data_IF_552577007617
#
_entry.id   IF_552577007617
#
_cell.length_a   1.000
_cell.length_b   1.000
_cell.length_c   1.000
_cell.angle_alpha   90.00
_cell.angle_beta   90.00
_cell.angle_gamma   90.00
#
_symmetry.space_group_name_H-M   'P 1'
#
loop_
_entity.id
_entity.type
_entity.pdbx_description
1 polymer ?
#
# COMPACT_ATOMS: atom_id res chain seq x y z
N UNK A 1 -23.74 -15.91 -21.67
CA UNK A 1 -23.49 -14.98 -22.58
C UNK A 1 -21.97 -14.54 -22.84
N UNK A 2 -21.63 -15.52 -23.13
CA UNK A 2 -20.23 -15.29 -23.31
C UNK A 2 -19.25 -14.92 -24.41
N UNK A 3 -20.01 -14.43 -25.36
CA UNK A 3 -19.85 -13.68 -26.84
C UNK A 3 -20.08 -12.36 -26.48
N UNK A 4 -19.80 -11.75 -27.34
CA UNK A 4 -20.14 -10.15 -27.92
C UNK A 4 -19.26 -9.64 -29.21
N UNK A 5 -20.24 -8.76 -29.54
CA UNK A 5 -19.56 -8.09 -30.64
C UNK A 5 -18.05 -7.17 -30.54
N UNK A 6 -17.50 -6.90 -31.17
CA UNK A 6 -15.80 -6.79 -30.81
C UNK A 6 -15.65 -5.57 -32.00
N UNK A 7 -15.29 -3.95 -31.77
CA UNK A 7 -14.66 -3.74 -32.61
C UNK A 7 -13.22 -3.96 -32.56
N UNK A 8 -12.66 -4.40 -34.26
CA UNK A 8 -10.96 -4.82 -33.84
C UNK A 8 -10.73 -3.04 -33.92
N UNK A 9 -9.47 -2.62 -33.91
CA UNK A 9 -8.52 -1.83 -34.18
C UNK A 9 -7.29 -2.04 -34.60
N UNK A 10 -6.15 -1.47 -35.40
CA UNK A 10 -4.96 -1.79 -35.84
C UNK A 10 -4.18 -1.63 -34.49
N UNK A 11 -4.33 -1.21 -33.19
CA UNK A 11 -4.00 -1.32 -31.95
C UNK A 11 -4.66 -1.97 -30.79
N UNK A 12 -4.20 -3.23 -30.67
CA UNK A 12 -4.46 -4.09 -30.08
C UNK A 12 -5.38 -3.85 -28.63
N UNK A 13 -4.72 -2.82 -28.38
CA UNK A 13 -5.03 -1.83 -27.13
C UNK A 13 -6.48 -0.88 -27.17
N UNK A 14 -6.99 -0.42 -28.50
CA UNK A 14 -8.07 0.22 -28.58
C UNK A 14 -9.04 -0.09 -28.79
N UNK A 15 -9.37 -1.86 -29.09
CA UNK A 15 -10.17 -2.59 -29.63
C UNK A 15 -11.25 -2.37 -28.54
N UNK A 16 -12.41 -2.58 -28.86
CA UNK A 16 -13.76 -1.92 -28.08
C UNK A 16 -14.81 -3.20 -28.14
N UNK A 17 -15.26 -3.70 -26.88
CA UNK A 17 -16.49 -4.60 -26.72
C UNK A 17 -17.83 -3.68 -26.74
N UNK A 18 -18.67 -4.09 -27.91
CA UNK A 18 -19.83 -3.49 -27.94
C UNK A 18 -21.01 -3.66 -26.80
N UNK A 19 -21.46 -2.88 -26.09
CA UNK A 19 -21.89 -3.07 -24.61
C UNK A 19 -23.71 -3.41 -24.72
N UNK A 20 -24.16 -4.28 -25.03
CA UNK A 20 -25.78 -4.61 -24.94
C UNK A 20 -27.08 -3.98 -24.78
N UNK A 21 -26.83 -3.13 -24.40
CA UNK A 21 -27.50 -1.97 -23.96
C UNK A 21 -27.33 -0.54 -24.73
N UNK A 22 -26.05 -0.60 -26.04
CA UNK A 22 -26.19 1.06 -26.71
C UNK A 22 -26.14 0.44 -28.15
N UNK A 23 -26.99 1.25 -28.83
CA UNK A 23 -27.19 1.21 -30.07
C UNK A 23 -25.36 1.15 -31.25
N UNK A 24 -25.43 0.09 -32.09
CA UNK A 24 -24.84 0.58 -32.78
C UNK A 24 -24.18 2.32 -33.85
N UNK A 25 -25.16 2.74 -33.83
CA UNK A 25 -24.70 3.98 -33.93
C UNK A 25 -24.13 5.01 -32.81
N UNK A 26 -23.43 4.72 -31.70
CA UNK A 26 -23.29 5.37 -30.92
C UNK A 26 -21.62 5.06 -31.32
N UNK A 27 -21.54 3.78 -31.64
CA UNK A 27 -19.95 3.57 -31.64
C UNK A 27 -19.45 4.13 -33.48
N UNK A 28 -20.43 4.95 -33.57
CA UNK A 28 -19.87 5.54 -34.59
C UNK A 28 -19.36 4.90 -36.70
N UNK A 29 -20.29 3.49 -36.02
CA UNK A 29 -19.76 2.67 -37.67
C UNK A 29 -20.26 2.95 -38.82
N UNK A 30 -19.18 3.05 -40.02
CA UNK A 30 -19.52 3.09 -41.14
C UNK A 30 -19.88 1.83 -42.29
N UNK A 31 -20.71 2.00 -43.06
CA UNK A 31 -20.82 1.21 -44.06
C UNK A 31 -19.40 0.44 -44.43
N UNK A 32 -18.73 -1.06 -44.53
CA UNK A 32 -17.89 -1.35 -44.87
C UNK A 32 -16.64 -1.61 -43.12
N UNK A 33 -17.52 -1.09 -42.16
CA UNK A 33 -16.99 -1.53 -41.08
C UNK A 33 -17.45 -3.27 -40.36
N UNK A 34 -15.66 -3.68 -40.34
CA UNK A 34 -15.54 -4.78 -39.48
C UNK A 34 -15.96 -5.68 -37.81
N UNK A 35 -17.59 -6.21 -37.91
CA UNK A 35 -17.93 -6.52 -36.37
C UNK A 35 -16.83 -7.61 -35.89
N UNK A 36 -16.56 -8.59 -35.20
CA UNK A 36 -16.12 -9.56 -34.23
C UNK A 36 -17.30 -9.96 -33.39
N UNK A 37 -18.07 -11.49 -33.83
CA UNK A 37 -18.16 -12.05 -32.79
C UNK A 37 -17.11 -12.87 -32.12
N UNK A 38 -16.83 -12.49 -31.28
CA UNK A 38 -15.85 -13.25 -30.34
C UNK A 38 -16.24 -13.39 -28.84
N UNK A 39 -15.79 -14.68 -28.28
CA UNK A 39 -15.72 -15.03 -26.98
C UNK A 39 -14.82 -14.01 -26.15
N UNK A 40 -15.92 -13.22 -25.56
CA UNK A 40 -15.46 -12.49 -23.96
C UNK A 40 -14.46 -13.06 -23.18
N UNK A 41 -14.85 -14.31 -22.60
CA UNK A 41 -13.50 -14.89 -21.40
C UNK A 41 -12.25 -15.22 -22.52
N UNK A 42 -11.28 -14.48 -21.38
CA UNK A 42 -10.05 -15.07 -21.76
C UNK A 42 -9.20 -15.66 -20.80
N UNK A 43 -8.13 -16.37 -20.73
CA UNK A 43 -7.16 -17.10 -19.63
C UNK A 43 -6.61 -16.00 -19.25
N UNK A 44 -6.41 -15.77 -17.81
CA UNK A 44 -5.42 -14.63 -17.27
C UNK A 44 -4.19 -15.58 -16.41
N UNK A 45 -3.38 -15.62 -16.09
CA UNK A 45 -2.13 -15.83 -15.24
C UNK A 45 -2.42 -14.53 -14.35
N UNK A 46 -2.38 -15.72 -13.10
CA UNK A 46 -2.34 -14.57 -11.39
C UNK A 46 -1.51 -15.69 -10.76
N UNK A 47 -0.45 -14.81 -10.33
CA UNK A 47 0.47 -15.53 -9.64
C UNK A 47 -0.11 -14.87 -8.18
N UNK A 48 -0.53 -15.65 -7.24
CA UNK A 48 -0.98 -15.87 -5.80
C UNK A 48 0.17 -15.58 -4.58
N UNK A 49 -0.48 -15.24 -3.49
CA UNK A 49 0.43 -14.45 -2.37
C UNK A 49 1.42 -15.50 -1.84
N UNK A 50 1.41 -16.98 -2.01
CA UNK A 50 2.08 -18.11 -2.06
C UNK A 50 2.91 -18.37 -2.41
N UNK A 51 3.08 -17.60 -3.84
CA UNK A 51 3.85 -18.12 -5.33
C UNK A 51 3.10 -18.65 -6.83
N UNK A 52 2.28 -19.33 -6.01
CA UNK A 52 1.79 -20.30 -7.20
C UNK A 52 1.35 -19.47 -7.87
N UNK A 53 1.90 -19.76 -9.61
CA UNK A 53 0.64 -19.73 -10.52
C UNK A 53 -0.91 -20.20 -10.98
N UNK A 54 -1.75 -20.02 -10.83
CA UNK A 54 -3.49 -20.20 -11.48
C UNK A 54 -3.43 -19.73 -12.75
N UNK A 55 -4.40 -20.19 -13.52
CA UNK A 55 -5.20 -20.17 -15.08
C UNK A 55 -5.92 -19.36 -14.81
N UNK A 56 -6.78 -18.41 -14.69
CA UNK A 56 -8.10 -17.89 -13.74
C UNK A 56 -9.10 -17.39 -15.46
N UNK A 57 -10.13 -17.97 -16.24
CA UNK A 57 -10.89 -17.58 -17.32
C UNK A 57 -11.48 -15.58 -16.63
N UNK A 58 -11.74 -15.02 -17.23
CA UNK A 58 -11.84 -13.47 -17.23
C UNK A 58 -12.57 -13.35 -18.13
N UNK A 59 -13.71 -11.94 -17.82
CA UNK A 59 -14.47 -11.61 -19.22
C UNK A 59 -13.49 -10.16 -19.41
N UNK A 60 -12.62 -10.06 -20.64
CA UNK A 60 -12.02 -8.96 -21.12
C UNK A 60 -13.03 -7.79 -21.77
N UNK A 61 -14.20 -7.63 -21.40
CA UNK A 61 -14.97 -6.58 -21.48
C UNK A 61 -15.08 -5.86 -19.80
N UNK A 62 -14.87 -6.65 -18.94
CA UNK A 62 -14.59 -5.89 -17.94
C UNK A 62 -13.59 -5.04 -17.45
N UNK A 63 -14.29 -3.91 -16.62
CA UNK A 63 -13.14 -3.27 -15.57
C UNK A 63 -12.71 -4.16 -14.70
N UNK A 64 -11.02 -4.16 -14.11
CA UNK A 64 -10.30 -4.79 -13.46
C UNK A 64 -10.64 -5.09 -12.35
N UNK A 65 -11.93 -4.22 -11.91
CA UNK A 65 -12.50 -3.81 -10.28
C UNK A 65 -13.48 -5.35 -10.29
N UNK A 66 -14.23 -5.17 -11.50
CA UNK A 66 -15.09 -6.69 -11.82
C UNK A 66 -14.42 -7.71 -11.38
N UNK A 67 -13.33 -7.99 -12.43
CA UNK A 67 -12.84 -8.93 -12.78
C UNK A 67 -11.80 -9.99 -11.10
N UNK A 68 -11.30 -8.38 -10.14
CA UNK A 68 -11.01 -9.13 -9.04
C UNK A 68 -12.27 -9.95 -8.14
N UNK A 69 -13.09 -9.59 -8.15
CA UNK A 69 -14.63 -10.27 -7.42
C UNK A 69 -14.49 -11.74 -7.81
N UNK A 70 -14.57 -12.04 -9.27
CA UNK A 70 -14.53 -13.40 -9.67
C UNK A 70 -13.11 -13.71 -9.24
N UNK A 71 -11.75 -13.28 -9.89
CA UNK A 71 -10.72 -13.82 -9.01
C UNK A 71 -10.49 -14.21 -7.37
N UNK A 72 -11.07 -13.46 -6.64
CA UNK A 72 -10.83 -13.33 -4.87
C UNK A 72 -12.17 -14.70 -5.03
N UNK A 73 -13.05 -14.37 -5.10
CA UNK A 73 -14.40 -15.67 -5.20
C UNK A 73 -13.51 -16.81 -5.30
N UNK A 74 -12.69 -17.16 -6.29
CA UNK A 74 -12.83 -18.37 -7.00
C UNK A 74 -10.86 -18.89 -6.14
N UNK A 75 -10.45 -17.84 -5.42
CA UNK A 75 -9.42 -17.93 -4.74
C UNK A 75 -9.76 -18.70 -2.94
N UNK A 76 -11.08 -18.39 -2.70
CA UNK A 76 -11.50 -18.31 -1.63
C UNK A 76 -11.20 -17.02 -0.56
N UNK A 77 -10.75 -16.27 -1.55
CA UNK A 77 -10.73 -14.58 -0.81
C UNK A 77 -12.51 -13.56 -0.20
N UNK A 78 -12.67 -13.45 0.65
CA UNK A 78 -14.03 -13.02 0.78
C UNK A 78 -13.79 -11.58 0.47
N UNK A 79 -13.19 -10.69 1.23
CA UNK A 79 -12.63 -9.17 1.16
C UNK A 79 -11.73 -9.25 -0.14
N UNK A 80 -12.43 -9.00 -1.78
CA UNK A 80 -12.15 -8.82 -2.88
C UNK A 80 -11.50 -6.97 -3.08
N UNK A 81 -11.67 -6.18 -2.19
CA UNK A 81 -11.83 -4.49 -2.00
C UNK A 81 -10.81 -4.50 -1.79
N UNK A 82 -9.89 -5.30 -0.89
CA UNK A 82 -8.80 -4.83 0.11
C UNK A 82 -7.39 -5.28 -1.23
N UNK A 83 -7.61 -6.17 -2.09
CA UNK A 83 -6.73 -6.60 -3.34
C UNK A 83 -6.68 -5.94 -4.23
N UNK A 84 -5.68 -5.84 -5.39
CA UNK A 84 -5.59 -5.52 -6.33
C UNK A 84 -4.51 -6.53 -7.21
N UNK A 85 -4.06 -5.86 -8.29
CA UNK A 85 -3.52 -6.67 -9.58
C UNK A 85 -2.15 -5.84 -9.29
N UNK A 86 -1.03 -6.34 -9.75
CA UNK A 86 0.32 -5.80 -10.26
C UNK A 86 1.00 -6.88 -11.17
N UNK A 87 1.24 -5.65 -12.26
CA UNK A 87 2.02 -6.30 -13.26
C UNK A 87 3.27 -6.34 -13.67
N UNK A 88 3.65 -7.95 -13.29
CA UNK A 88 4.89 -8.28 -13.30
C UNK A 88 5.44 -8.15 -14.84
N UNK A 89 6.22 -6.90 -15.12
CA UNK A 89 7.43 -6.39 -16.15
C UNK A 89 8.43 -7.65 -16.21
N UNK A 90 8.48 -8.45 -17.08
CA UNK A 90 10.25 -9.10 -17.06
C UNK A 90 11.17 -8.41 -17.25
N UNK A 91 12.20 -7.95 -16.01
CA UNK A 91 13.02 -7.72 -16.41
C UNK A 91 14.16 -7.85 -17.56
N UNK A 92 13.92 -7.05 -18.25
CA UNK A 92 14.92 -6.80 -19.28
C UNK A 92 16.41 -6.94 -18.77
N UNK A 93 17.54 -7.73 -18.84
CA UNK A 93 18.53 -7.69 -18.62
C UNK A 93 19.16 -6.27 -18.82
N UNK A 94 19.30 -5.30 -17.76
CA UNK A 94 20.24 -4.41 -18.29
C UNK A 94 21.38 -4.12 -17.90
N UNK A 95 22.07 -5.20 -18.97
CA UNK A 95 23.36 -5.01 -19.31
C UNK A 95 24.37 -3.58 -19.31
N UNK A 96 24.46 -3.47 -18.41
CA UNK A 96 26.18 -2.81 -18.84
C UNK A 96 26.23 -1.75 -19.50
N UNK A 97 25.76 -0.32 -18.96
CA UNK A 97 26.12 0.74 -19.67
C UNK A 97 26.80 0.90 -18.64
N UNK A 98 28.07 1.58 -19.16
CA UNK A 98 29.33 2.14 -18.28
C UNK A 98 29.51 3.47 -18.60
N UNK A 99 29.50 4.38 -17.99
CA UNK A 99 29.52 6.13 -17.95
C UNK A 99 30.35 6.46 -19.40
N UNK A 100 30.08 6.90 -20.40
CA UNK A 100 30.73 7.74 -21.45
C UNK A 100 31.20 8.63 -20.98
N UNK A 101 32.78 8.73 -20.89
CA UNK A 101 33.36 10.23 -20.29
C UNK A 101 34.05 10.94 -21.21
N UNK A 102 32.85 12.06 -21.88
CA UNK A 102 32.78 13.47 -22.56
C UNK A 102 32.81 14.64 -21.61
N UNK A 103 33.72 15.33 -22.03
CA UNK A 103 34.64 16.23 -21.50
C UNK A 103 33.40 17.48 -22.11
N UNK A 104 33.09 18.43 -21.58
CA UNK A 104 32.92 19.39 -22.49
C UNK A 104 33.14 20.87 -20.98
N UNK A 105 34.38 21.42 -21.39
CA UNK A 105 34.81 22.47 -20.50
C UNK A 105 33.75 24.18 -20.57
N UNK A 106 32.70 23.72 -19.76
CA UNK A 106 32.17 25.44 -19.39
C UNK A 106 32.03 25.62 -17.77
N UNK A 107 32.76 26.76 -17.73
CA UNK A 107 33.25 27.31 -16.42
C UNK A 107 31.72 28.20 -15.82
N UNK A 108 32.43 27.44 -14.36
CA UNK A 108 31.33 28.70 -13.18
C UNK A 108 29.93 28.76 -13.23
N UNK A 109 29.02 28.12 -12.41
CA UNK A 109 28.89 29.44 -10.97
C UNK A 109 27.59 28.10 -10.11
N UNK A 110 28.44 28.06 -8.63
CA UNK A 110 27.59 27.60 -7.94
C UNK A 110 26.25 26.44 -7.65
N UNK A 111 26.87 25.65 -7.78
CA UNK A 111 25.48 24.03 -8.00
C UNK A 111 25.94 23.02 -6.45
N UNK A 112 27.04 22.95 -5.69
CA UNK A 112 27.22 22.40 -4.61
C UNK A 112 26.36 21.58 -4.17
N UNK A 113 25.35 22.96 -3.37
CA UNK A 113 24.67 22.22 -2.03
C UNK A 113 23.13 21.94 -3.00
N UNK A 114 22.84 21.86 -3.94
CA UNK A 114 21.74 21.76 -4.22
C UNK A 114 21.68 19.91 -4.72
N UNK A 115 22.79 19.44 -5.33
CA UNK A 115 23.17 18.07 -5.69
C UNK A 115 23.48 17.34 -4.43
N UNK A 116 24.17 17.62 -3.52
CA UNK A 116 24.25 16.88 -1.50
C UNK A 116 22.83 16.75 -1.43
N UNK A 117 22.03 17.55 -1.25
CA UNK A 117 20.46 17.83 -0.71
C UNK A 117 19.87 16.57 -1.79
N UNK A 118 19.38 16.53 -2.79
CA UNK A 118 19.13 15.87 -3.75
C UNK A 118 19.55 14.32 -3.68
N UNK A 119 21.03 14.48 -3.55
CA UNK A 119 21.22 12.82 -3.12
C UNK A 119 21.31 12.44 -2.15
N UNK A 120 20.95 13.44 -1.16
CA UNK A 120 20.61 12.73 0.70
C UNK A 120 19.11 12.34 0.56
N UNK A 121 18.11 13.15 -0.20
CA UNK A 121 16.78 12.71 -0.45
C UNK A 121 16.81 11.08 -1.07
N UNK A 122 17.20 11.05 -2.15
CA UNK A 122 17.45 9.53 -2.65
C UNK A 122 18.36 8.81 -1.80
N UNK A 123 19.08 8.49 -1.02
CA UNK A 123 19.69 8.31 -0.03
C UNK A 123 18.79 8.06 0.41
N UNK A 124 17.49 8.93 0.93
CA UNK A 124 16.49 8.36 2.36
C UNK A 124 15.62 7.76 1.26
N UNK A 125 15.01 7.33 0.13
CA UNK A 125 14.25 6.87 -0.74
C UNK A 125 15.17 5.28 -0.97
N UNK A 126 16.23 5.58 -0.81
CA UNK A 126 16.63 4.04 -0.92
C UNK A 126 16.15 3.32 0.73
N UNK A 127 16.61 4.25 1.48
CA UNK A 127 16.56 3.70 2.86
C UNK A 127 14.76 3.56 3.54
N UNK A 128 14.34 4.36 3.25
CA UNK A 128 12.74 3.79 3.08
C UNK A 128 11.98 3.51 2.02
N UNK A 129 12.03 2.20 1.88
CA UNK A 129 11.11 1.59 1.12
C UNK A 129 10.11 2.04 0.55
N UNK A 130 9.65 3.26 -0.05
CA UNK A 130 8.62 3.83 -0.19
C UNK A 130 7.75 3.04 -1.58
N UNK A 131 6.91 2.62 -1.69
CA UNK A 131 6.08 1.54 -2.61
C UNK A 131 6.75 1.96 -4.25
N UNK A 132 7.24 2.50 -4.61
CA UNK A 132 8.17 2.69 -6.01
C UNK A 132 8.25 1.65 -6.71
N UNK A 133 7.79 1.01 -6.70
CA UNK A 133 8.48 -0.48 -7.42
C UNK A 133 7.10 -1.55 -8.00
N UNK A 134 5.98 -0.81 -7.34
CA UNK A 134 5.07 -1.71 -7.48
C UNK A 134 3.95 -1.24 -8.64
N UNK A 135 4.16 -1.59 -9.78
CA UNK A 135 3.24 -1.53 -11.21
C UNK A 135 1.87 -1.65 -10.68
N UNK A 136 0.83 -0.86 -10.27
CA UNK A 136 -0.21 -1.42 -9.94
C UNK A 136 -1.09 -1.04 -11.15
N UNK A 137 -1.97 -2.12 -11.65
CA UNK A 137 -3.31 -1.76 -12.60
C UNK A 137 -4.45 -1.57 -12.26
N UNK A 138 -4.77 -0.45 -13.08
CA UNK A 138 -5.90 0.97 -12.89
C UNK A 138 -7.32 -0.26 -12.58
N UNK A 139 -7.89 -0.35 -11.71
CA UNK A 139 -9.32 -1.05 -11.47
C UNK A 139 -10.39 -0.62 -12.36
N UNK A 140 -9.92 0.73 -13.12
CA UNK A 140 -11.05 1.25 -13.31
C UNK A 140 -11.53 0.90 -15.18
N UNK A 141 -9.70 0.83 -15.55
CA UNK A 141 -10.07 0.11 -16.78
C UNK A 141 -9.92 -1.59 -17.26
N UNK A 142 -10.30 -1.71 -18.69
CA UNK A 142 -9.87 -2.97 -18.93
C UNK A 142 -8.73 -3.67 -18.82
N UNK A 143 -8.46 -4.53 -18.96
CA UNK A 143 -7.00 -5.18 -19.46
C UNK A 143 -6.63 -5.00 -19.76
N UNK A 144 -7.09 -4.60 -21.16
CA UNK A 144 -6.52 -4.36 -23.15
C UNK A 144 -6.35 -3.34 -22.73
N UNK A 145 -7.12 -2.34 -22.40
CA UNK A 145 -6.49 -0.99 -22.67
C UNK A 145 -5.53 -0.74 -22.01
N UNK A 146 -4.92 -1.28 -21.15
CA UNK A 146 -3.97 -1.51 -20.43
C UNK A 146 -2.28 -2.03 -20.72
N UNK A 147 -2.82 -2.75 -21.94
CA UNK A 147 -2.01 -3.42 -23.01
C UNK A 147 -1.39 -4.15 -22.16
N UNK A 148 -2.24 -5.27 -21.42
CA UNK A 148 -2.16 -6.80 -20.01
C UNK A 148 -2.48 -7.83 -21.72
N UNK A 149 -1.35 -8.68 -21.58
CA UNK A 149 -1.48 -9.59 -23.00
C UNK A 149 -1.91 -10.76 -22.26
N UNK A 150 -2.34 -11.79 -22.62
CA UNK A 150 -3.01 -13.48 -21.96
C UNK A 150 -1.81 -14.04 -21.70
N UNK A 151 -0.67 -13.79 -22.30
CA UNK A 151 0.61 -14.27 -21.77
C UNK A 151 1.66 -13.49 -20.65
N UNK A 152 1.14 -12.53 -20.43
CA UNK A 152 1.45 -11.31 -19.27
C UNK A 152 1.22 -12.63 -17.76
N UNK A 153 2.04 -12.38 -16.93
CA UNK A 153 1.66 -12.75 -15.44
C UNK A 153 1.33 -11.54 -14.53
N UNK A 154 0.18 -11.61 -13.78
CA UNK A 154 -0.10 -10.61 -12.62
C UNK A 154 0.13 -11.17 -11.59
N UNK A 155 0.45 -10.54 -10.79
CA UNK A 155 0.73 -10.28 -9.42
C UNK A 155 -0.55 -9.88 -8.21
N UNK A 156 -1.21 -10.67 -7.53
CA UNK A 156 -2.24 -10.84 -6.35
C UNK A 156 -1.53 -9.74 -5.74
N UNK A 157 -1.73 -8.52 -5.19
CA UNK A 157 -1.31 -8.13 -4.01
C UNK A 157 -2.26 -7.19 -3.32
N UNK A 158 -2.13 -7.26 -1.42
CA UNK A 158 -3.02 -6.26 -1.30
C UNK A 158 -2.58 -4.98 -1.01
N UNK A 159 -3.73 -4.19 -1.08
CA UNK A 159 -3.66 -2.44 -1.65
C UNK A 159 -4.14 -2.16 -0.09
N UNK A 160 -5.25 -2.73 -0.09
CA UNK A 160 -6.03 -1.61 1.29
C UNK A 160 -5.87 -2.53 1.90
N UNK A 161 -5.90 -2.27 3.61
CA UNK A 161 -6.29 -2.49 5.05
C UNK A 161 -7.04 -2.40 5.56
N UNK A 162 -8.39 -2.64 5.37
CA UNK A 162 -9.90 -2.28 5.93
C UNK A 162 -9.90 -3.08 7.12
N UNK A 163 -10.28 -4.38 6.94
CA UNK A 163 -10.65 -5.33 7.64
C UNK A 163 -10.21 -6.46 8.54
N UNK A 164 -8.81 -5.30 9.03
CA UNK A 164 -8.19 -6.08 9.76
C UNK A 164 -8.77 -6.16 11.27
N UNK A 165 -9.88 -7.15 11.64
CA UNK A 165 -10.51 -7.22 13.10
C UNK A 165 -10.46 -8.51 13.53
N UNK A 166 -9.77 -9.63 12.81
CA UNK A 166 -9.61 -10.66 13.95
C UNK A 166 -8.32 -11.61 13.31
N UNK A 167 -7.50 -11.98 14.48
CA UNK A 167 -6.84 -12.32 14.38
C UNK A 167 -6.71 -14.11 15.11
N UNK A 168 -7.13 -14.99 14.21
CA UNK A 168 -7.29 -16.19 14.55
C UNK A 168 -6.36 -16.83 14.87
N UNK A 169 -5.85 -16.76 16.63
CA UNK A 169 -5.18 -17.23 16.56
C UNK A 169 -4.96 -19.07 16.47
N UNK A 170 -6.40 -19.47 16.22
CA UNK A 170 -6.41 -21.12 15.72
C UNK A 170 -6.05 -21.37 14.35
N UNK A 171 -5.37 -20.61 13.90
CA UNK A 171 -4.31 -20.76 12.46
C UNK A 171 -3.33 -20.18 12.54
N UNK A 172 -2.23 -21.05 12.74
CA UNK A 172 -0.88 -21.23 12.92
C UNK A 172 -0.49 -20.65 12.01
N UNK A 173 -0.71 -20.99 10.16
CA UNK A 173 -0.12 -20.82 9.08
C UNK A 173 -0.77 -18.78 9.04
N UNK A 174 -2.08 -18.81 8.69
CA UNK A 174 -2.22 -17.32 8.55
C UNK A 174 -1.65 -16.06 9.66
N UNK A 175 -1.28 -16.53 10.59
CA UNK A 175 -0.82 -15.85 11.60
C UNK A 175 0.75 -15.72 11.73
N UNK A 176 1.55 -16.77 11.02
CA UNK A 176 2.71 -16.58 10.56
C UNK A 176 2.95 -15.65 9.26
N UNK A 177 2.20 -15.68 8.17
CA UNK A 177 1.97 -15.07 7.25
C UNK A 177 1.70 -13.86 7.90
N UNK A 178 0.63 -13.44 8.60
CA UNK A 178 0.41 -11.73 9.50
C UNK A 178 1.63 -11.01 9.47
N UNK A 179 2.24 -12.48 10.72
CA UNK A 179 4.00 -11.88 11.48
C UNK A 179 5.00 -11.46 10.73
N UNK A 180 5.19 -12.18 9.18
CA UNK A 180 6.31 -11.97 8.35
C UNK A 180 6.03 -11.14 7.68
N UNK A 181 4.57 -10.53 7.06
CA UNK A 181 4.06 -8.83 6.32
C UNK A 181 4.90 -7.78 7.31
N UNK A 182 3.91 -8.13 8.20
CA UNK A 182 4.19 -6.73 9.27
C UNK A 182 5.69 -6.78 9.65
N UNK A 183 6.44 -7.59 10.25
CA UNK A 183 7.92 -7.95 10.31
C UNK A 183 8.44 -7.05 9.15
N UNK A 184 8.49 -7.51 8.13
CA UNK A 184 9.09 -7.35 6.58
C UNK A 184 8.94 -5.79 6.36
N UNK A 185 7.60 -5.35 6.17
CA UNK A 185 6.87 -3.49 6.20
C UNK A 185 8.06 -2.98 7.65
N UNK A 186 8.40 -3.53 8.55
CA UNK A 186 8.65 -2.52 9.52
C UNK A 186 10.38 -2.57 9.51
N UNK A 187 11.10 -3.54 9.00
CA UNK A 187 12.53 -3.93 8.53
C UNK A 187 12.85 -2.71 7.27
N UNK A 188 12.08 -3.14 6.50
CA UNK A 188 12.61 -2.27 5.18
C UNK A 188 12.43 -1.14 5.01
N UNK A 189 11.14 -0.70 6.08
CA UNK A 189 11.03 0.93 6.43
C UNK A 189 9.93 1.41 6.29
N UNK A 190 8.94 0.50 4.74
CA UNK A 190 7.54 1.15 4.61
C UNK A 190 6.53 1.31 5.64
N UNK A 191 6.95 0.90 6.76
CA UNK A 191 5.66 0.69 8.06
C UNK A 191 6.89 1.93 8.52
N UNK A 192 6.99 2.97 8.64
CA UNK A 192 8.05 3.86 9.39
C UNK A 192 7.20 3.74 11.04
N UNK A 193 8.20 3.41 11.99
CA UNK A 193 8.13 2.93 13.73
C UNK A 193 8.97 3.96 13.79
N UNK A 194 8.65 4.59 15.81
CA UNK A 194 9.31 5.30 16.25
C UNK A 194 10.42 4.43 16.89
N UNK A 195 11.95 5.03 17.26
CA UNK A 195 13.15 3.94 17.60
C UNK A 195 12.29 3.21 18.92
N UNK A 196 11.89 3.94 19.64
CA UNK A 196 11.12 2.82 20.92
C UNK A 196 9.99 1.51 20.74
N UNK A 197 9.37 1.66 19.28
CA UNK A 197 8.32 0.71 18.82
C UNK A 197 9.58 0.08 18.15
N UNK A 198 10.45 -0.03 17.74
CA UNK A 198 11.83 -0.35 16.99
C UNK A 198 12.19 -1.78 17.67
N UNK A 199 12.18 -0.92 19.09
CA UNK A 199 12.75 -1.92 19.85
C UNK A 199 12.01 -2.62 20.95
N UNK A 200 11.08 -2.75 20.37
CA UNK A 200 9.87 -3.74 21.49
C UNK A 200 9.51 -4.16 20.13
N UNK A 201 9.49 -4.33 18.95
CA UNK A 201 9.57 -5.03 17.93
C UNK A 201 10.32 -6.23 18.03
N UNK A 202 11.97 -5.62 17.77
CA UNK A 202 13.19 -6.55 17.96
C UNK A 202 13.00 -7.49 19.25
N UNK A 203 12.68 -7.08 20.35
CA UNK A 203 12.31 -7.45 21.66
C UNK A 203 11.65 -8.74 21.39
N UNK A 204 10.01 -8.31 20.82
CA UNK A 204 9.53 -9.85 20.40
C UNK A 204 9.99 -10.06 19.69
N UNK A 205 10.47 -10.40 18.58
CA UNK A 205 11.28 -11.08 17.33
C UNK A 205 12.40 -11.53 18.10
N UNK A 206 13.07 -11.36 19.06
CA UNK A 206 14.12 -12.76 19.71
C UNK A 206 13.40 -13.29 20.53
N UNK A 207 12.10 -13.11 21.03
CA UNK A 207 11.45 -13.66 22.05
C UNK A 207 10.74 -14.90 20.79
N UNK A 208 10.73 -14.46 19.88
CA UNK A 208 10.13 -15.43 18.34
C UNK A 208 11.21 -16.61 17.97
N UNK A 209 12.39 -15.98 17.66
CA UNK A 209 13.32 -16.98 17.26
C UNK A 209 14.20 -17.44 17.98
N UNK A 210 14.64 -16.78 19.13
CA UNK A 210 15.59 -17.59 20.43
C UNK A 210 14.59 -17.94 21.79
N UNK A 211 13.21 -17.57 22.03
CA UNK A 211 13.02 -17.97 23.29
C UNK A 211 13.02 -17.09 24.35
N UNK A 212 13.04 -17.93 25.63
CA UNK A 212 13.11 -17.13 26.48
C UNK A 212 14.40 -16.50 26.75
N UNK A 213 14.44 -14.76 27.12
CA UNK A 213 15.95 -14.28 27.28
C UNK A 213 16.97 -15.11 28.64
N UNK A 214 17.97 -15.45 28.27
CA UNK A 214 19.25 -15.65 28.90
C UNK A 214 20.30 -14.87 29.03
N UNK A 215 20.99 -13.78 30.11
CA UNK A 215 21.85 -13.40 30.26
C UNK A 215 23.30 -13.69 29.87
N UNK A 216 23.16 -14.72 30.03
CA UNK A 216 24.85 -15.70 29.82
C UNK A 216 24.97 -15.95 28.17
N UNK A 217 24.06 -15.63 27.66
CA UNK A 217 24.19 -15.85 25.91
C UNK A 217 23.58 -14.90 25.02
N UNK A 218 22.96 -13.91 25.45
CA UNK A 218 21.81 -12.55 24.65
C UNK A 218 22.74 -11.24 25.66
N UNK A 219 24.13 -11.60 25.36
CA UNK A 219 25.11 -10.55 25.54
C UNK A 219 25.39 -9.02 24.40
N UNK A 220 25.57 -8.06 24.58
CA UNK A 220 25.64 -7.10 23.07
C UNK A 220 27.08 -7.77 22.45
N UNK A 221 26.55 -7.84 21.04
CA UNK A 221 27.19 -8.98 19.81
C UNK A 221 26.52 -9.80 19.31
N UNK A 222 25.69 -10.08 20.18
CA UNK A 222 24.60 -11.18 19.80
C UNK A 222 23.84 -11.20 18.69
N UNK A 223 23.16 -10.47 18.43
CA UNK A 223 22.59 -10.16 17.58
C UNK A 223 22.83 -9.44 16.36
N UNK A 224 22.49 -9.87 15.17
CA UNK A 224 22.80 -9.19 14.22
C UNK A 224 21.61 -8.14 13.41
N UNK A 225 22.02 -7.03 14.15
CA UNK A 225 20.77 -6.16 14.04
C UNK A 225 20.19 -5.65 13.07
N UNK A 226 20.70 -6.10 11.73
CA UNK A 226 20.12 -5.71 10.19
C UNK A 226 19.12 -6.70 10.40
N UNK A 227 18.75 -7.76 10.59
CA UNK A 227 17.75 -8.34 10.82
C UNK A 227 16.19 -8.03 11.90
N UNK A 228 16.58 -7.18 13.01
CA UNK A 228 15.96 -7.04 13.58
C UNK A 228 15.24 -5.37 13.85
N UNK A 229 16.24 -4.65 13.14
CA UNK A 229 15.97 -2.94 13.03
C UNK A 229 15.65 -2.36 11.53
N UNK A 230 15.20 -1.72 11.85
CA UNK A 230 14.86 -0.86 10.27
C UNK A 230 16.68 -0.32 9.60
N UNK A 231 17.13 -0.06 8.46
CA UNK A 231 18.53 0.55 8.22
C UNK A 231 19.04 1.62 8.90
N UNK A 232 17.56 2.77 9.56
CA UNK A 232 17.52 3.98 9.75
C UNK A 232 17.98 3.59 11.35
N UNK A 233 17.94 2.67 11.99
CA UNK A 233 18.55 2.35 13.45
C UNK A 233 19.86 2.04 14.20
N UNK A 234 19.92 1.27 13.23
CA UNK A 234 21.53 0.32 13.13
C UNK A 234 22.38 1.36 13.72
N UNK A 235 22.36 2.35 13.30
CA UNK A 235 23.57 3.07 13.70
C UNK A 235 23.30 3.92 15.47
N UNK A 236 22.26 3.26 16.17
CA UNK A 236 21.79 4.30 17.38
C UNK A 236 22.69 3.80 18.51
N UNK A 237 23.73 4.28 19.27
CA UNK A 237 24.47 3.53 20.21
C UNK A 237 23.53 3.16 21.41
N UNK A 238 24.07 1.72 21.57
CA UNK A 238 22.66 0.92 22.60
C UNK A 238 21.91 0.39 22.31
N UNK A 239 20.93 0.44 21.19
CA UNK A 239 20.27 -0.14 20.41
C UNK A 239 19.80 -1.63 21.21
N UNK A 240 20.79 -2.57 21.02
CA UNK A 240 20.73 -3.86 21.30
C UNK A 240 20.67 -4.24 22.63
N UNK A 241 20.97 -3.05 23.35
CA UNK A 241 20.45 -3.59 24.96
C UNK A 241 19.53 -3.03 25.23
N UNK A 242 18.82 -2.27 24.28
CA UNK A 242 17.14 -1.71 24.99
C UNK A 242 16.40 -2.63 24.14
N UNK A 243 17.01 -3.54 23.31
CA UNK A 243 16.20 -4.59 22.51
C UNK A 243 16.26 -5.72 23.90
N UNK A 244 17.25 -6.25 24.22
CA UNK A 244 17.29 -6.93 25.24
C UNK A 244 16.60 -6.44 26.46
N UNK A 245 16.45 -5.33 26.68
CA UNK A 245 16.00 -5.20 27.99
C UNK A 245 14.13 -5.40 27.34
N UNK A 246 13.75 -5.09 26.53
CA UNK A 246 12.29 -5.81 26.20
C UNK A 246 12.11 -7.02 25.71
N UNK A 247 13.03 -7.59 25.44
CA UNK A 247 13.01 -9.41 25.23
C UNK A 247 12.39 -9.91 26.64
N UNK A 248 12.94 -9.28 27.72
CA UNK A 248 12.87 -9.67 29.06
C UNK A 248 11.59 -9.61 29.83
N UNK A 249 10.78 -8.79 28.85
CA UNK A 249 9.61 -8.75 29.21
C UNK A 249 8.93 -9.54 28.79
N UNK A 250 9.24 -10.38 27.83
CA UNK A 250 7.99 -11.54 27.28
C UNK A 250 8.62 -12.96 27.54
N UNK A 251 9.37 -12.99 28.81
CA UNK A 251 9.76 -14.34 29.31
C UNK A 251 8.65 -15.27 29.64
N UNK A 252 8.45 -16.60 28.86
CA UNK A 252 7.50 -17.59 29.52
C UNK A 252 6.41 -17.23 28.30
N UNK A 253 6.96 -15.92 26.92
CA UNK A 253 5.73 -16.19 26.18
C UNK A 253 6.05 -17.02 24.83
N UNK A 254 5.09 -17.79 25.08
CA UNK A 254 5.15 -18.67 23.70
C UNK A 254 5.57 -17.96 22.13
N UNK A 255 6.31 -19.19 21.09
CA UNK A 255 6.42 -18.86 19.93
C UNK A 255 5.06 -17.87 19.55
N UNK A 256 4.20 -18.83 19.34
CA UNK A 256 3.10 -18.62 18.78
C UNK A 256 2.03 -17.18 19.43
N UNK A 257 2.09 -16.71 20.67
CA UNK A 257 1.90 -15.53 21.44
C UNK A 257 2.63 -14.39 21.33
N UNK A 258 3.83 -14.89 20.93
CA UNK A 258 4.47 -13.86 20.38
C UNK A 258 4.29 -13.43 19.57
N UNK A 259 4.40 -14.32 18.32
CA UNK A 259 3.09 -13.81 17.00
C UNK A 259 2.13 -12.90 16.74
N UNK A 260 1.11 -13.52 17.78
CA UNK A 260 0.26 -13.08 18.12
C UNK A 260 0.74 -11.29 18.77
N UNK A 261 1.33 -11.33 19.41
CA UNK A 261 1.51 -10.09 20.10
C UNK A 261 2.24 -9.14 19.06
N UNK A 262 3.04 -9.21 18.49
CA UNK A 262 4.02 -8.80 17.65
C UNK A 262 2.91 -7.90 16.46
N UNK A 263 1.50 -9.11 15.87
CA UNK A 263 0.95 -8.72 15.26
C UNK A 263 -0.32 -7.51 15.76
N UNK A 264 -0.78 -7.99 16.87
CA UNK A 264 -1.71 -6.81 16.94
C UNK A 264 -1.26 -5.55 17.91
N UNK A 265 0.32 -5.58 18.35
CA UNK A 265 1.29 -4.62 18.00
C UNK A 265 1.28 -3.49 16.91
N UNK A 266 1.62 -4.08 16.01
CA UNK A 266 1.63 -3.45 14.81
C UNK A 266 0.58 -2.60 14.41
N UNK A 267 -0.83 -3.80 14.59
CA UNK A 267 -2.17 -3.08 14.06
C UNK A 267 -2.65 -1.63 15.22
N UNK A 268 -2.52 -2.14 16.34
CA UNK A 268 -2.18 -0.77 17.11
C UNK A 268 -1.77 0.35 16.78
N UNK A 269 -0.68 0.33 15.70
CA UNK A 269 -0.03 1.58 15.51
C UNK A 269 -0.89 2.47 14.74
N UNK A 270 -0.96 4.04 15.13
CA UNK A 270 -1.84 4.93 14.03
C UNK A 270 -1.11 5.04 12.70
N UNK A 271 -0.34 4.46 12.76
CA UNK A 271 0.59 4.29 11.43
C UNK A 271 0.37 3.39 10.48
N UNK A 272 -0.47 1.80 11.04
CA UNK A 272 -0.77 0.99 10.35
C UNK A 272 -1.95 0.84 9.41
N UNK A 273 -1.50 0.49 8.35
CA UNK A 273 -2.07 0.71 6.86
C UNK A 273 -2.21 2.06 6.34
N UNK A 274 -1.04 2.93 6.69
CA UNK A 274 -0.54 4.22 6.22
C UNK A 274 0.43 4.14 4.78
N UNK A 275 -0.06 4.80 4.37
CA UNK A 275 0.85 4.59 2.84
C UNK A 275 1.78 6.21 2.60
N UNK A 276 2.75 5.92 3.23
CA UNK A 276 3.92 7.45 3.45
C UNK A 276 4.56 7.76 2.01
N UNK A 277 4.70 8.57 2.20
CA UNK A 277 5.43 9.65 0.99
C UNK A 277 6.75 10.31 1.53
N UNK A 278 7.54 10.67 1.21
CA UNK A 278 8.52 11.59 1.61
C UNK A 278 8.85 13.02 1.02
N UNK A 279 8.66 13.87 1.42
CA UNK A 279 8.21 15.12 1.21
C UNK A 279 8.84 15.97 1.52
N UNK A 280 8.74 17.74 1.35
CA UNK A 280 9.58 18.52 1.18
C UNK A 280 8.85 19.63 1.87
N UNK A 281 8.53 19.61 3.34
CA UNK A 281 8.27 21.31 3.48
C UNK A 281 8.71 22.69 4.45
N UNK A 282 8.54 23.60 3.47
CA UNK A 282 9.01 24.71 3.58
C UNK A 282 8.84 25.51 4.95
N UNK A 283 9.71 25.56 6.19
CA UNK A 283 9.64 25.71 6.99
C UNK A 283 8.91 27.57 6.72
N UNK A 284 8.23 28.21 8.02
CA UNK A 284 7.80 29.65 8.43
C UNK A 284 8.66 30.02 8.24
N UNK A 285 9.20 31.12 7.78
CA UNK A 285 9.93 32.18 8.33
C UNK A 285 11.57 32.07 7.13
N UNK A 286 11.65 30.84 7.31
CA UNK A 286 13.12 30.42 6.41
C UNK A 286 12.77 29.63 5.09
N UNK A 287 13.94 30.17 4.27
CA UNK A 287 13.85 29.34 2.93
C UNK A 287 14.46 28.11 2.92
N UNK A 288 14.26 27.51 3.94
CA UNK A 288 14.66 25.91 4.52
C UNK A 288 13.88 25.07 4.03
N UNK A 289 13.39 24.23 3.19
CA UNK A 289 13.12 22.83 3.00
C UNK A 289 13.82 21.79 4.25
N UNK A 290 12.74 21.12 4.67
CA UNK A 290 12.68 19.74 5.93
C UNK A 290 12.36 18.72 5.28
N UNK A 291 12.51 17.69 5.01
CA UNK A 291 12.12 16.55 4.45
C UNK A 291 10.84 15.70 5.79
N UNK A 292 9.93 15.59 5.21
CA UNK A 292 8.44 14.99 6.36
C UNK A 292 8.15 13.74 6.01
N UNK A 293 7.63 13.22 6.45
CA UNK A 293 6.75 12.17 5.82
C UNK A 293 4.84 11.97 5.93
N UNK A 294 4.52 12.31 4.91
CA UNK A 294 3.05 13.04 4.59
C UNK A 294 2.33 11.12 4.75
N UNK A 295 1.85 10.58 5.79
CA UNK A 295 0.89 9.67 5.71
C UNK A 295 -0.47 9.46 5.18
N UNK A 296 -0.90 8.86 4.26
CA UNK A 296 -2.33 8.82 3.70
C UNK A 296 -2.67 7.55 4.56
N UNK A 297 -4.32 7.77 5.16
CA UNK A 297 -4.65 6.49 5.53
C UNK A 297 -6.11 6.72 5.05
N UNK A 298 -7.43 5.88 5.45
CA UNK A 298 -8.38 5.50 5.04
C UNK A 298 -9.41 6.96 5.53
N UNK A 299 -9.12 7.43 6.60
CA UNK A 299 -9.96 8.06 7.39
C UNK A 299 -9.02 9.85 7.61
N UNK A 300 -7.72 9.35 7.26
CA UNK A 300 -6.93 11.09 8.03
C UNK A 300 -5.48 11.09 7.22
N UNK A 301 -5.12 12.38 6.90
CA UNK A 301 -3.69 12.12 6.33
C UNK A 301 -2.59 12.78 7.60
N UNK A 302 -1.67 12.63 7.81
CA UNK A 302 -0.88 12.07 9.23
C UNK A 302 0.60 13.45 8.47
N UNK A 303 1.08 14.34 9.42
CA UNK A 303 2.02 15.23 9.10
C UNK A 303 3.13 14.31 10.18
N UNK A 304 4.02 13.73 9.85
CA UNK A 304 5.07 13.07 11.09
C UNK A 304 6.65 13.59 10.72
N UNK A 305 7.25 13.53 12.04
CA UNK A 305 8.64 13.84 11.66
C UNK A 305 10.02 13.23 11.02
N UNK A 306 10.30 13.17 10.04
CA UNK A 306 11.31 12.31 9.09
C UNK A 306 12.15 11.56 10.29
N UNK A 307 12.80 12.17 11.26
CA UNK A 307 13.69 10.47 12.67
C UNK A 307 12.98 10.51 13.38
N UNK A 308 12.23 11.15 13.81
CA UNK A 308 11.53 10.36 15.00
C UNK A 308 10.44 9.66 14.64
N UNK A 309 9.77 9.77 13.82
CA UNK A 309 8.22 9.29 13.36
C UNK A 309 7.29 9.27 14.05
N UNK A 310 7.53 10.72 14.62
CA UNK A 310 6.09 10.98 15.89
C UNK A 310 5.15 11.78 15.02
N UNK A 311 4.16 11.32 15.33
CA UNK A 311 3.12 12.38 14.71
C UNK A 311 2.54 13.55 15.25
N UNK A 312 3.21 14.77 14.38
CA UNK A 312 3.07 16.39 14.53
C UNK A 312 1.46 16.54 14.51
N UNK A 313 0.93 16.51 13.41
CA UNK A 313 -0.22 16.42 12.95
C UNK A 313 -1.35 15.35 12.22
N UNK A 314 -2.29 15.71 12.51
CA UNK A 314 -3.24 14.94 12.03
C UNK A 314 -4.11 15.59 11.49
N UNK A 315 -4.77 15.36 10.13
CA UNK A 315 -6.13 15.88 9.78
C UNK A 315 -7.11 15.25 9.13
N UNK A 316 -8.14 14.89 9.88
CA UNK A 316 -9.23 14.00 9.20
C UNK A 316 -9.49 14.27 7.67
N UNK A 317 -9.59 13.07 6.80
CA UNK A 317 -9.91 13.68 5.04
C UNK A 317 -11.22 14.49 4.73
N UNK A 318 -11.97 14.30 6.08
CA UNK A 318 -13.44 14.77 5.85
C UNK A 318 -13.50 16.41 6.08
N UNK A 319 -12.05 17.00 6.61
CA UNK A 319 -11.60 18.67 6.65
C UNK A 319 -11.38 18.79 5.48
N UNK A 320 -10.91 18.02 4.54
CA UNK A 320 -10.29 18.33 3.51
C UNK A 320 -11.24 19.13 2.36
N UNK A 321 -11.11 20.32 2.02
CA UNK A 321 -12.33 20.76 0.69
C UNK A 321 -11.43 20.62 -0.39
N UNK A 322 -10.31 20.73 -0.24
CA UNK A 322 -9.63 21.13 -1.62
C UNK A 322 -7.84 20.18 -1.27
N UNK A 323 -7.65 19.45 -3.07
CA UNK A 323 -6.69 19.06 -2.83
C UNK A 323 -6.33 19.58 -4.55
N UNK A 324 -4.52 19.52 -4.78
CA UNK A 324 -4.30 19.90 -5.87
C UNK A 324 -2.69 19.51 -5.90
N UNK A 325 -2.34 19.04 -6.94
CA UNK A 325 -1.37 18.27 -7.56
C UNK A 325 -0.69 19.28 -8.52
N UNK A 326 0.52 19.57 -8.60
CA UNK A 326 1.33 19.92 -9.72
C UNK A 326 2.85 19.31 -9.33
N UNK A 327 3.53 19.08 -11.01
CA UNK A 327 4.46 18.14 -11.16
C UNK A 327 5.62 17.91 -9.97
N UNK A 328 5.79 19.05 -9.50
CA UNK A 328 6.64 18.74 -8.02
C UNK A 328 5.93 19.54 -6.49
N UNK A 329 4.58 19.36 -6.66
CA UNK A 329 4.13 20.49 -5.51
C UNK A 329 2.62 19.94 -4.89
N UNK A 330 2.66 19.22 -3.92
CA UNK A 330 0.87 19.00 -3.80
C UNK A 330 0.47 19.48 -2.20
N UNK A 331 -0.55 20.08 -2.49
CA UNK A 331 -1.30 21.20 -1.72
C UNK A 331 -2.96 20.64 -1.21
N UNK A 332 -2.64 20.83 0.13
CA UNK A 332 -3.93 20.75 0.56
C UNK A 332 -4.85 21.94 0.95
N UNK A 333 -5.86 22.09 1.27
CA UNK A 333 -6.78 23.15 1.41
C UNK A 333 -7.94 22.55 2.50
N UNK A 334 -8.16 22.78 3.82
CA UNK A 334 -8.86 22.40 4.67
C UNK A 334 -10.12 23.25 4.75
N UNK A 335 -10.44 24.87 3.99
CA UNK A 335 -11.36 25.73 3.99
C UNK A 335 -11.19 25.92 5.57
N UNK A 336 -12.74 26.61 6.07
CA UNK A 336 -12.51 26.72 7.19
C UNK A 336 -11.78 26.04 8.37
N UNK A 337 -11.15 24.62 7.99
CA UNK A 337 -11.05 24.45 9.40
C UNK A 337 -9.64 24.44 10.07
N UNK A 338 -8.62 25.86 8.89
CA UNK A 338 -7.39 26.09 8.55
C UNK A 338 -7.27 27.56 7.56
N UNK A 339 -6.99 28.37 8.22
CA UNK A 339 -6.26 29.70 7.45
C UNK A 339 -5.25 29.35 6.73
N UNK A 340 -4.78 28.36 6.54
CA UNK A 340 -3.64 28.23 6.02
C UNK A 340 -2.95 26.74 4.85
N UNK A 341 -3.14 26.97 4.19
CA UNK A 341 -2.99 25.75 2.70
C UNK A 341 -1.44 25.00 3.43
N UNK A 342 -1.28 23.74 3.66
CA UNK A 342 -0.92 22.69 3.52
C UNK A 342 -0.06 22.54 2.35
N UNK A 343 1.07 23.20 1.93
CA UNK A 343 2.21 22.81 1.05
C UNK A 343 3.25 22.21 1.12
N UNK A 344 3.74 21.19 -0.05
CA UNK A 344 5.11 20.27 0.69
C UNK A 344 5.41 20.04 -1.28
N UNK A 345 6.51 19.87 -1.12
CA UNK A 345 6.90 19.73 -2.58
C UNK A 345 7.91 18.44 -2.81
N UNK A 346 7.13 17.74 -3.67
CA UNK A 346 7.35 15.70 -3.83
C UNK A 346 7.33 15.61 -5.64
N UNK A 347 8.10 14.50 -6.02
CA UNK A 347 7.55 14.10 -7.18
C UNK A 347 6.73 13.16 -7.27
N UNK A 348 6.05 12.52 -6.21
CA UNK A 348 4.94 12.00 -6.12
C UNK A 348 3.33 12.84 -5.92
N UNK A 349 3.64 13.76 -6.63
CA UNK A 349 2.16 14.46 -5.98
C UNK A 349 1.09 14.51 -6.45
N UNK A 350 1.51 13.52 -7.87
CA UNK A 350 -0.08 12.86 -8.90
C UNK A 350 -0.40 11.14 -7.93
N UNK A 351 0.20 10.45 -7.27
CA UNK A 351 0.30 9.36 -6.75
C UNK A 351 -0.88 9.60 -5.10
N UNK A 352 -0.29 11.10 -4.99
CA UNK A 352 -0.85 11.31 -3.56
C UNK A 352 -2.03 11.35 -3.66
N UNK A 353 -2.66 12.20 -4.84
CA UNK A 353 -3.38 12.88 -5.38
C UNK A 353 -4.46 11.47 -5.87
N UNK A 354 -4.21 10.64 -6.18
CA UNK A 354 -4.89 9.45 -6.90
C UNK A 354 -5.40 8.81 -5.63
N UNK A 355 -4.39 8.92 -4.57
CA UNK A 355 -4.73 7.89 -3.30
C UNK A 355 -5.46 8.51 -2.82
N UNK A 356 -6.21 9.66 -1.99
CA UNK A 356 -6.86 10.59 -1.17
C UNK A 356 -8.03 10.58 -2.13
N UNK A 357 -7.78 11.02 -3.54
CA UNK A 357 -9.25 10.78 -4.15
C UNK A 357 -10.15 9.74 -4.47
N UNK A 358 -8.97 8.46 -4.02
CA UNK A 358 -9.79 7.12 -3.87
C UNK A 358 -10.38 6.82 -2.71
N UNK A 359 -9.54 7.30 -1.36
CA UNK A 359 -10.14 7.36 -0.29
C UNK A 359 -11.80 8.16 -0.04
N UNK A 360 -11.36 9.31 -0.68
CA UNK A 360 -12.72 10.39 -0.01
C UNK A 360 -14.13 9.79 -1.16
N UNK A 361 -13.84 8.95 -2.19
CA UNK A 361 -14.57 8.15 -3.27
C UNK A 361 -15.18 7.07 -2.39
N UNK A 362 -14.09 6.31 -1.65
CA UNK A 362 -15.16 5.25 -0.99
C UNK A 362 -15.39 5.73 0.56
N UNK A 363 -15.34 6.59 0.88
CA UNK A 363 -16.04 7.42 2.05
C UNK A 363 -17.44 7.70 1.42
N UNK A 364 -17.35 8.50 0.69
CA UNK A 364 -18.26 8.80 -0.42
C UNK A 364 -19.51 8.11 -0.40
N UNK A 365 -19.29 7.31 -1.19
CA UNK A 365 -20.36 6.28 -1.54
C UNK A 365 -20.55 5.34 -0.13
N UNK A 366 -20.31 5.37 1.06
CA UNK A 366 -20.37 4.54 1.92
C UNK A 366 -21.72 5.45 2.83
N UNK A 367 -21.50 6.63 2.63
CA UNK A 367 -21.90 8.09 3.13
C UNK A 367 -23.22 7.83 2.17
N UNK A 368 -23.38 8.12 1.15
CA UNK A 368 -24.42 7.86 0.02
C UNK A 368 -25.21 6.84 0.60
N UNK A 369 -24.60 5.15 0.78
CA UNK A 369 -25.23 3.83 0.51
C UNK A 369 -26.28 3.93 2.25
N UNK A 370 -25.53 4.83 3.31
CA UNK A 370 -26.14 4.82 5.06
C UNK A 370 -27.24 5.87 4.79
N UNK A 371 -27.67 6.78 3.66
CA UNK A 371 -28.46 7.58 3.58
C UNK A 371 -29.50 7.46 2.78
N UNK A 372 -29.29 6.54 1.63
CA UNK A 372 -30.48 5.71 1.07
C UNK A 372 -31.10 4.39 1.69
N UNK A 373 -30.09 4.07 3.17
CA UNK A 373 -31.27 3.06 4.03
C UNK A 373 -31.19 4.30 5.53
N UNK A 374 -32.82 4.76 5.02
CA UNK A 374 -33.14 5.85 5.76
C UNK A 374 -33.66 5.00 6.86
N UNK A 375 -32.93 4.66 8.22
CA UNK A 375 -33.13 3.59 9.66
C UNK A 375 -32.50 4.49 10.73
N UNK A 376 -33.34 5.55 10.85
CA UNK A 376 -32.69 5.67 12.70
C UNK A 376 -32.76 4.57 13.25
N UNK A 377 -31.36 4.06 13.66
CA UNK A 377 -31.30 2.60 13.92
C UNK A 377 -29.71 3.01 14.93
N UNK A 378 -30.54 3.23 16.40
CA UNK A 378 -29.38 3.75 17.41
C UNK A 378 -28.42 2.22 17.54
N UNK A 379 -27.18 3.01 18.27
CA UNK A 379 -25.89 2.05 18.62
C UNK A 379 -26.15 1.08 19.52
N UNK A 380 -26.43 -0.23 19.28
CA UNK A 380 -25.91 -1.14 20.34
C UNK A 380 -26.99 -2.37 20.35
N UNK A 381 -25.77 -3.40 20.77
CA UNK A 381 -25.55 -4.30 21.42
C UNK A 381 -26.44 -5.73 20.47
N UNK A 382 -25.40 -6.07 19.80
CA UNK A 382 -25.56 -7.88 19.14
C UNK A 382 -25.69 -8.23 20.58
N UNK A 383 -26.64 -9.02 21.37
CA UNK A 383 -27.00 -9.62 22.28
C UNK A 383 -26.86 -11.25 22.06
N UNK A 384 -25.72 -11.87 22.19
CA UNK A 384 -25.81 -13.63 21.62
C UNK A 384 -27.22 -14.14 22.43
N UNK A 385 -27.77 -14.64 21.84
CA UNK A 385 -29.04 -16.03 22.18
C UNK A 385 -28.04 -16.97 22.46
N UNK A 386 -28.03 -17.37 23.88
CA UNK A 386 -27.81 -18.92 23.92
C UNK A 386 -29.30 -19.58 24.42
N UNK A 387 -29.18 -21.01 23.70
CA UNK A 387 -30.06 -21.43 23.61
C UNK A 387 -30.44 -22.36 24.78
N UNK A 388 -32.32 -22.18 24.57
CA UNK A 388 -32.94 -23.10 25.22
C UNK A 388 -33.77 -23.58 24.64
N UNK A 389 -33.74 -25.18 24.78
CA UNK A 389 -34.65 -26.59 23.97
C UNK A 389 -36.09 -26.31 24.90
N UNK A 390 -37.04 -26.73 24.21
CA UNK A 390 -38.79 -26.89 25.13
C UNK A 390 -38.47 -28.24 26.05
N UNK A 391 -39.45 -28.25 27.08
CA UNK A 391 -39.23 -28.98 27.84
C UNK A 391 -41.21 -29.23 28.25
N UNK A 392 -41.97 -30.21 27.40
CA UNK A 392 -43.17 -30.48 27.91
C UNK A 392 -43.99 -30.00 28.64
#
# INVERSE_FOLDING_TARGET
KDYGLFLADEDVKKGVWLEPGRNLDYYILRNGDLLEYRRKLRTLRVRMLDGTLKTILVDDSQPVANLMVVICTKIGITNHDEYSLVRELPEEETENQKPGNFGTLTLKRRKEDKGERDAKMDQLRKKLKTDDEVNWIDPSKTLREQGIDESETVLLRRKFFFSDQNIDSRDPVQLSLLYVQARDAILDGTHPVTEEKACTFAGIQCQIQFGDHKEDKHKPGFLDLKEFLPQSYLKVKGIEKKIFADHKKHIGLSELDAKVLYTKTARSLSTYGVTFFLVKEKMKGKNKLVPRLLGVTKDSVLRLDEKTKEILKTWPLTTVRRWGASPNTFTLDFGDYSDQYYCVQTTEAEQILQLIAGYIDIILKKQKAKDHFGIEGDEGSTMVEDSVSPLK
#
